data_IF_838941852203
#
_entry.id   IF_838941852203
#
_cell.length_a   1.000
_cell.length_b   1.000
_cell.length_c   1.000
_cell.angle_alpha   90.00
_cell.angle_beta   90.00
_cell.angle_gamma   90.00
#
_symmetry.space_group_name_H-M   'P 1'
#
loop_
_entity.id
_entity.type
_entity.pdbx_description
1 polymer ?
#
# COMPACT_ATOMS: atom_id res chain seq x y z
N UNK A 1 -21.59 -31.75 19.91
CA UNK A 1 -20.52 -30.94 19.86
C UNK A 1 -19.20 -31.77 20.67
N UNK A 2 -19.48 -33.00 19.48
CA UNK A 2 -18.50 -34.25 19.04
C UNK A 2 -18.34 -34.84 17.59
N UNK A 3 -18.63 -33.51 16.47
CA UNK A 3 -18.37 -33.89 15.09
C UNK A 3 -17.18 -33.12 14.07
N UNK A 4 -16.46 -32.38 15.09
CA UNK A 4 -15.99 -31.34 14.27
C UNK A 4 -14.43 -31.84 14.61
N UNK A 5 -14.07 -33.07 15.22
CA UNK A 5 -12.21 -33.10 15.34
C UNK A 5 -12.03 -34.54 14.38
N UNK A 6 -12.10 -34.81 13.50
CA UNK A 6 -12.20 -36.08 12.37
C UNK A 6 -11.64 -35.77 11.12
N UNK A 7 -11.01 -34.38 10.73
CA UNK A 7 -10.54 -33.62 9.20
C UNK A 7 -9.19 -33.75 9.17
N UNK A 8 -8.12 -34.13 10.15
CA UNK A 8 -7.13 -33.65 10.78
C UNK A 8 -6.06 -34.45 10.57
N UNK A 9 -6.77 -36.24 10.14
CA UNK A 9 -5.35 -37.02 10.03
C UNK A 9 -6.10 -37.84 9.26
N UNK A 10 -5.56 -37.95 7.78
CA UNK A 10 -5.42 -38.91 6.83
C UNK A 10 -4.54 -37.74 5.61
N UNK A 11 -3.09 -37.79 5.72
CA UNK A 11 -2.44 -37.44 4.36
C UNK A 11 -0.76 -37.75 5.46
N UNK A 12 -0.37 -38.86 6.07
CA UNK A 12 0.85 -38.81 6.79
C UNK A 12 1.57 -40.53 5.92
N UNK A 13 1.22 -40.64 4.77
CA UNK A 13 2.11 -41.98 4.19
C UNK A 13 2.74 -42.01 2.61
N UNK A 14 4.30 -42.00 2.84
CA UNK A 14 4.92 -42.70 1.78
C UNK A 14 5.10 -42.10 0.82
N UNK A 15 6.79 -41.45 0.98
CA UNK A 15 8.19 -41.70 0.07
C UNK A 15 9.02 -41.30 0.35
N UNK A 16 10.20 -41.64 0.76
CA UNK A 16 11.02 -41.16 1.53
C UNK A 16 11.97 -40.34 0.08
N UNK A 17 12.61 -38.61 0.61
CA UNK A 17 13.87 -38.71 0.35
C UNK A 17 14.42 -37.68 1.45
N UNK A 18 15.25 -38.49 2.20
CA UNK A 18 15.75 -37.56 3.16
C UNK A 18 16.85 -36.96 2.07
N UNK A 19 17.21 -35.90 1.86
CA UNK A 19 17.91 -34.30 1.51
C UNK A 19 17.45 -33.13 1.50
N UNK A 20 17.17 -32.84 2.13
CA UNK A 20 17.20 -31.28 2.06
C UNK A 20 17.47 -30.74 3.17
N UNK A 21 18.73 -30.45 3.33
CA UNK A 21 19.37 -30.06 4.10
C UNK A 21 19.11 -28.93 5.66
N UNK A 22 18.62 -28.76 6.56
CA UNK A 22 18.60 -27.95 7.23
C UNK A 22 19.62 -26.87 7.18
N UNK A 23 20.18 -26.04 6.48
CA UNK A 23 21.01 -25.19 6.54
C UNK A 23 20.38 -23.75 6.13
N UNK A 24 20.50 -22.84 7.23
CA UNK A 24 20.14 -21.55 7.07
C UNK A 24 18.53 -20.48 7.79
N UNK A 25 18.55 -21.01 8.77
CA UNK A 25 17.92 -20.23 9.72
C UNK A 25 19.07 -19.39 10.51
N UNK A 26 20.09 -18.65 9.82
CA UNK A 26 20.78 -17.69 10.91
C UNK A 26 19.87 -17.04 11.94
N UNK A 27 20.02 -18.28 13.20
CA UNK A 27 18.89 -17.18 14.56
C UNK A 27 19.68 -15.48 14.28
N UNK A 28 18.54 -15.01 13.90
CA UNK A 28 18.20 -13.62 14.08
C UNK A 28 17.94 -14.04 15.30
N UNK A 29 18.38 -13.37 16.61
CA UNK A 29 17.82 -13.19 17.90
C UNK A 29 18.58 -12.54 18.48
N UNK A 30 17.87 -11.26 18.95
CA UNK A 30 17.41 -10.33 19.84
C UNK A 30 16.18 -9.66 19.87
N UNK A 31 15.75 -9.36 20.88
CA UNK A 31 14.74 -8.13 21.00
C UNK A 31 14.47 -7.01 20.04
N UNK A 32 14.93 -6.88 19.11
CA UNK A 32 15.08 -4.94 18.66
C UNK A 32 15.23 -5.34 16.77
N UNK A 33 14.38 -6.47 15.90
CA UNK A 33 14.61 -6.49 14.80
C UNK A 33 13.55 -6.05 14.15
N UNK A 34 12.97 -4.70 14.65
CA UNK A 34 11.38 -4.50 13.99
C UNK A 34 12.02 -3.64 12.43
N UNK A 35 11.20 -4.38 11.62
CA UNK A 35 11.05 -3.88 10.02
C UNK A 35 10.16 -3.14 9.84
N UNK A 36 10.51 -1.93 9.84
CA UNK A 36 9.27 -0.51 9.01
C UNK A 36 9.17 -0.44 7.50
N UNK A 37 7.57 -0.54 7.15
CA UNK A 37 7.60 -0.49 5.71
C UNK A 37 6.37 0.80 5.42
N UNK A 38 7.28 1.64 4.61
CA UNK A 38 5.83 2.67 4.18
C UNK A 38 5.23 1.92 2.94
N UNK A 39 3.99 1.53 3.08
CA UNK A 39 3.12 0.83 2.22
C UNK A 39 1.85 1.83 1.81
N UNK A 40 1.44 1.57 0.06
CA UNK A 40 0.26 1.77 -0.09
C UNK A 40 -0.13 1.18 -1.42
N UNK A 41 -1.06 0.38 -1.48
CA UNK A 41 -2.05 -0.20 -2.46
C UNK A 41 -1.38 -1.05 -2.96
N UNK A 42 -1.38 -2.28 -3.94
CA UNK A 42 -0.61 -3.44 -4.53
C UNK A 42 0.37 -3.28 -4.81
N UNK A 43 1.32 -2.97 -5.19
CA UNK A 43 2.43 -2.90 -5.07
C UNK A 43 3.48 -3.39 -3.79
N UNK A 44 2.58 -2.40 -2.85
CA UNK A 44 3.58 -2.88 -1.01
C UNK A 44 2.16 -4.37 -0.87
N UNK A 45 1.40 -4.14 -0.76
CA UNK A 45 1.14 -5.47 -0.61
C UNK A 45 1.47 -6.63 -1.08
N UNK A 46 1.96 -6.71 -2.12
CA UNK A 46 2.39 -7.66 -3.33
C UNK A 46 4.11 -7.93 -2.23
N UNK A 47 4.74 -6.57 -2.20
CA UNK A 47 5.96 -6.64 -1.00
C UNK A 47 6.26 -7.25 0.02
N UNK A 48 5.17 -6.86 0.51
CA UNK A 48 4.58 -7.31 2.28
C UNK A 48 4.87 -9.05 2.42
N UNK A 49 4.18 -9.46 1.42
CA UNK A 49 3.54 -10.93 1.29
C UNK A 49 5.19 -11.57 1.13
N UNK A 50 5.91 -11.14 0.29
CA UNK A 50 7.55 -11.53 0.45
C UNK A 50 7.80 -11.30 1.46
N UNK A 51 7.92 -10.42 1.82
CA UNK A 51 8.68 -9.91 3.36
C UNK A 51 8.26 -10.90 4.30
N UNK A 52 7.10 -11.61 4.68
CA UNK A 52 6.60 -12.60 5.32
C UNK A 52 6.88 -13.69 5.42
N UNK A 53 7.78 -13.89 3.96
CA UNK A 53 8.27 -15.34 3.77
C UNK A 53 9.93 -15.57 4.25
N UNK A 54 10.33 -13.97 4.35
CA UNK A 54 12.11 -13.75 4.73
C UNK A 54 12.07 -13.59 6.40
N UNK A 55 11.04 -12.80 7.05
CA UNK A 55 11.18 -12.77 8.48
C UNK A 55 9.83 -13.07 9.17
N UNK A 56 9.76 -13.47 9.91
CA UNK A 56 8.32 -13.75 10.64
C UNK A 56 7.89 -12.39 11.06
N UNK A 57 6.26 -12.65 10.64
CA UNK A 57 5.29 -11.42 10.35
C UNK A 57 5.40 -10.43 11.74
N UNK A 58 5.36 -10.64 12.92
CA UNK A 58 5.22 -10.08 13.98
C UNK A 58 6.37 -9.29 13.96
N UNK A 59 7.02 -9.23 13.34
CA UNK A 59 8.70 -8.11 13.00
C UNK A 59 8.16 -7.18 12.87
N UNK A 60 7.30 -7.30 11.19
CA UNK A 60 7.32 -6.54 10.90
C UNK A 60 6.07 -5.45 10.90
N UNK A 61 6.49 -3.96 11.24
CA UNK A 61 5.08 -2.92 10.94
C UNK A 61 5.29 -2.00 9.72
N UNK A 62 4.17 -2.40 9.18
CA UNK A 62 3.72 -1.54 8.12
C UNK A 62 2.69 -0.01 8.04
N UNK A 63 3.76 0.52 7.85
CA UNK A 63 2.60 1.96 7.87
C UNK A 63 2.05 2.22 6.64
N UNK A 64 0.65 2.04 6.73
CA UNK A 64 -0.44 2.22 5.21
C UNK A 64 -0.75 3.43 5.39
N UNK A 65 -0.98 4.08 4.17
CA UNK A 65 -1.50 5.14 3.74
C UNK A 65 -2.83 4.91 3.76
N UNK A 66 -3.16 6.24 4.03
CA UNK A 66 -4.92 6.74 4.52
C UNK A 66 -5.26 8.00 4.33
N UNK A 67 -4.69 8.11 2.72
CA UNK A 67 -4.66 9.62 2.53
C UNK A 67 -5.96 9.32 1.35
N UNK A 68 -6.34 8.41 1.06
CA UNK A 68 -7.06 7.77 -0.08
C UNK A 68 -8.79 7.25 0.60
N UNK A 69 -8.52 7.31 1.63
CA UNK A 69 -9.44 7.13 2.51
C UNK A 69 -10.74 7.93 2.11
N UNK A 70 -12.11 7.21 2.04
CA UNK A 70 -13.15 8.13 1.54
C UNK A 70 -14.32 7.64 2.46
N UNK A 71 -15.69 8.12 2.75
CA UNK A 71 -16.76 7.77 2.92
C UNK A 71 -17.71 7.88 2.29
N UNK A 72 -18.28 7.05 1.81
CA UNK A 72 -19.48 6.37 0.81
C UNK A 72 -20.56 5.50 1.21
N UNK A 73 -21.77 5.95 0.68
CA UNK A 73 -23.02 5.11 1.41
C UNK A 73 -23.09 5.36 2.88
N UNK A 74 -22.20 6.64 3.76
CA UNK A 74 -22.13 6.45 5.09
C UNK A 74 -21.03 5.25 5.68
N UNK A 75 -20.31 5.05 4.89
CA UNK A 75 -19.57 3.68 5.03
C UNK A 75 -18.22 4.25 5.24
N UNK A 76 -17.20 4.14 6.21
CA UNK A 76 -15.97 4.29 5.99
C UNK A 76 -15.16 3.36 5.06
N UNK A 77 -14.25 3.71 4.34
CA UNK A 77 -13.41 2.94 3.06
C UNK A 77 -12.44 2.92 3.49
N UNK A 78 -11.03 2.27 3.23
CA UNK A 78 -9.58 2.37 3.58
C UNK A 78 -8.94 1.92 2.15
N UNK A 79 -8.85 1.77 1.14
CA UNK A 79 -8.75 1.39 0.47
C UNK A 79 -7.24 0.76 0.13
N UNK A 80 -6.37 1.12 0.56
CA UNK A 80 -5.04 0.68 0.93
C UNK A 80 -4.91 -0.24 1.76
N UNK A 81 -5.21 0.03 3.07
CA UNK A 81 -5.77 -1.00 4.29
C UNK A 81 -6.47 -2.12 3.68
N UNK A 82 -7.55 -2.26 3.12
CA UNK A 82 -8.45 -3.30 2.68
C UNK A 82 -7.18 -3.91 1.68
N UNK A 83 -6.79 -3.47 0.61
CA UNK A 83 -5.88 -4.07 -0.25
C UNK A 83 -4.82 -5.14 0.59
N UNK A 84 -3.97 -4.37 1.10
CA UNK A 84 -2.76 -4.78 1.90
C UNK A 84 -3.68 -5.90 3.28
N UNK A 85 -4.28 -5.68 3.55
CA UNK A 85 -5.06 -6.80 4.65
C UNK A 85 -5.68 -7.89 3.94
N UNK A 86 -6.05 -8.37 2.36
CA UNK A 86 -6.65 -9.15 2.13
C UNK A 86 -5.94 -10.00 0.71
N UNK A 87 -4.81 -9.26 0.55
CA UNK A 87 -3.74 -9.45 -0.17
C UNK A 87 -3.03 -10.42 0.57
N UNK A 88 -2.42 -10.22 2.21
CA UNK A 88 -1.95 -11.01 2.93
C UNK A 88 -2.54 -11.92 3.31
N UNK A 89 -3.70 -12.02 3.50
CA UNK A 89 -4.38 -12.74 4.08
C UNK A 89 -4.70 -14.11 2.86
N UNK A 90 -4.38 -14.09 1.84
CA UNK A 90 -4.47 -14.48 0.36
C UNK A 90 -5.97 -14.75 -0.16
N UNK A 91 -7.02 -13.39 0.39
CA UNK A 91 -8.37 -13.43 -0.12
C UNK A 91 -8.62 -12.53 -1.18
N UNK A 92 -7.53 -11.73 -1.74
CA UNK A 92 -7.38 -10.97 -2.93
C UNK A 92 -8.29 -11.79 -4.02
N UNK A 93 -8.92 -10.73 -4.51
CA UNK A 93 -9.09 -11.04 -6.33
C UNK A 93 -7.88 -11.52 -7.04
N UNK A 94 -7.30 -12.10 -7.88
CA UNK A 94 -5.92 -11.95 -8.31
C UNK A 94 -5.82 -11.39 -9.48
N UNK A 95 -7.30 -11.44 -10.37
CA UNK A 95 -7.30 -10.77 -11.73
C UNK A 95 -7.58 -8.95 -11.29
N UNK A 96 -8.12 -8.93 -10.26
CA UNK A 96 -8.64 -7.39 -10.28
C UNK A 96 -7.54 -6.48 -9.62
N UNK A 97 -6.99 -7.23 -8.54
CA UNK A 97 -6.23 -6.65 -7.46
C UNK A 97 -6.55 -6.32 -6.66
N UNK A 98 -7.80 -5.78 -6.57
CA UNK A 98 -8.63 -5.47 -5.26
C UNK A 98 -9.60 -6.05 -5.05
N UNK A 99 -10.37 -5.81 -3.43
CA UNK A 99 -11.64 -6.55 -3.26
C UNK A 99 -11.65 -7.79 -3.06
N UNK A 100 -12.09 -8.85 -2.35
CA UNK A 100 -12.17 -10.52 -2.28
C UNK A 100 -12.78 -11.11 -3.78
N UNK A 101 -11.65 -12.29 -3.87
CA UNK A 101 -12.13 -13.04 -4.68
C UNK A 101 -13.26 -13.63 -4.16
N UNK A 102 -14.18 -14.12 -5.26
CA UNK A 102 -15.35 -14.75 -5.10
C UNK A 102 -16.30 -13.41 -4.98
N UNK A 103 -16.51 -12.37 -4.93
CA UNK A 103 -17.16 -11.13 -4.39
C UNK A 103 -18.09 -11.08 -5.60
N UNK A 104 -19.72 -10.86 -5.14
CA UNK A 104 -21.02 -10.18 -5.94
C UNK A 104 -21.36 -8.85 -5.35
N UNK A 105 -22.09 -8.43 -6.26
CA UNK A 105 -22.36 -6.98 -6.45
C UNK A 105 -23.75 -6.83 -6.41
N UNK A 106 -24.35 -7.86 -5.30
CA UNK A 106 -26.23 -7.89 -5.54
C UNK A 106 -26.86 -6.39 -5.04
N UNK A 107 -25.78 -5.58 -3.78
CA UNK A 107 -26.58 -4.70 -3.27
C UNK A 107 -25.87 -3.36 -3.84
N UNK A 108 -25.04 -3.29 -4.95
CA UNK A 108 -24.77 -2.36 -5.68
C UNK A 108 -25.73 -2.36 -6.82
N UNK A 109 -25.65 -3.33 -7.46
CA UNK A 109 -26.70 -3.58 -8.40
C UNK A 109 -28.39 -2.98 -8.00
N UNK A 110 -28.34 -3.36 -7.01
CA UNK A 110 -29.63 -3.45 -6.24
C UNK A 110 -29.76 -1.18 -6.08
N UNK A 111 -28.68 -0.87 -5.85
CA UNK A 111 -28.47 0.67 -5.20
C UNK A 111 -28.58 1.15 -6.62
N UNK A 112 -28.36 0.62 -8.06
CA UNK A 112 -27.97 0.98 -8.93
C UNK A 112 -30.11 1.33 -9.73
N UNK A 113 -30.48 1.10 -8.78
CA UNK A 113 -32.24 1.49 -9.67
C UNK A 113 -32.36 2.35 -8.50
N UNK A 114 -32.15 3.32 -7.44
CA UNK A 114 -32.28 4.30 -7.14
C UNK A 114 -31.48 4.96 -7.21
N UNK A 115 -30.14 4.57 -7.75
CA UNK A 115 -29.26 6.12 -8.71
C UNK A 115 -30.16 6.41 -9.76
N UNK A 116 -31.10 5.88 -10.72
CA UNK A 116 -31.82 5.90 -11.81
C UNK A 116 -32.34 7.31 -11.40
N UNK A 117 -33.02 7.30 -9.89
CA UNK A 117 -34.60 7.99 -10.06
C UNK A 117 -34.30 8.94 -8.87
N UNK A 118 -32.96 8.98 -8.44
CA UNK A 118 -32.43 10.48 -7.34
C UNK A 118 -32.97 11.31 -7.93
N UNK A 119 -32.89 12.47 -7.05
CA UNK A 119 -32.70 14.22 -7.64
C UNK A 119 -31.58 14.48 -8.23
N UNK A 120 -31.99 15.60 -9.11
CA UNK A 120 -30.44 16.06 -9.87
C UNK A 120 -29.25 16.26 -8.84
N UNK A 121 -29.63 17.25 -8.16
CA UNK A 121 -28.64 17.80 -6.77
C UNK A 121 -28.62 16.56 -5.80
N UNK A 122 -29.03 15.28 -6.03
CA UNK A 122 -28.41 14.13 -4.77
C UNK A 122 -26.71 13.97 -5.17
N UNK A 123 -26.15 13.60 -3.81
CA UNK A 123 -25.29 12.50 -3.91
C UNK A 123 -25.46 11.22 -3.68
N UNK A 124 -26.41 10.55 -3.12
CA UNK A 124 -27.47 9.83 -2.83
C UNK A 124 -26.88 8.46 -3.92
N UNK A 125 -26.65 7.41 -3.76
CA UNK A 125 -26.05 6.12 -4.42
C UNK A 125 -25.29 6.19 -5.53
N UNK A 126 -23.84 6.88 -5.29
CA UNK A 126 -22.92 6.99 -5.94
C UNK A 126 -22.26 5.50 -6.27
N UNK A 127 -22.44 5.45 -7.22
CA UNK A 127 -22.40 3.80 -8.48
C UNK A 127 -21.24 3.57 -8.74
N UNK A 128 -20.34 4.72 -9.13
CA UNK A 128 -19.38 5.03 -10.03
C UNK A 128 -17.83 4.03 -9.19
N UNK A 129 -17.93 4.29 -7.76
CA UNK A 129 -17.61 3.18 -6.71
C UNK A 129 -17.88 2.06 -6.31
N UNK A 130 -17.22 0.88 -6.96
CA UNK A 130 -17.97 -0.16 -6.77
C UNK A 130 -17.59 -0.70 -5.45
N UNK A 131 -18.39 -1.65 -4.84
CA UNK A 131 -17.72 -2.27 -3.31
C UNK A 131 -19.00 -3.71 -3.29
N UNK A 132 -18.50 -4.61 -3.60
CA UNK A 132 -18.59 -6.18 -3.20
C UNK A 132 -19.11 -6.38 -1.60
N UNK A 133 -20.60 -7.36 -1.88
CA UNK A 133 -20.95 -7.88 -1.06
C UNK A 133 -20.51 -8.39 0.08
N UNK A 134 -19.20 -9.19 0.18
CA UNK A 134 -18.12 -9.69 1.14
C UNK A 134 -17.55 -8.27 1.73
N UNK A 135 -16.91 -7.33 1.37
CA UNK A 135 -15.96 -6.07 1.18
C UNK A 135 -17.02 -5.21 2.09
N UNK A 136 -18.23 -4.96 1.55
CA UNK A 136 -19.32 -4.37 2.62
C UNK A 136 -19.02 -5.11 4.35
N UNK A 137 -19.43 -6.12 4.58
CA UNK A 137 -18.37 -6.55 6.01
C UNK A 137 -17.61 -5.86 6.71
N UNK A 138 -16.30 -5.62 5.75
CA UNK A 138 -15.75 -5.12 6.55
C UNK A 138 -15.46 -3.33 6.39
N UNK A 139 -16.35 -2.75 6.03
CA UNK A 139 -17.03 -1.25 6.04
C UNK A 139 -17.70 -1.52 6.83
N UNK A 140 -18.60 -2.18 6.92
CA UNK A 140 -19.54 -1.98 8.51
C UNK A 140 -19.05 -2.02 9.60
N UNK A 141 -18.30 -2.84 9.90
CA UNK A 141 -17.43 -3.38 10.85
C UNK A 141 -16.57 -1.95 11.33
N UNK A 142 -15.74 -1.51 10.22
CA UNK A 142 -15.03 -0.03 10.53
C UNK A 142 -15.74 0.88 11.01
N UNK A 143 -17.09 1.04 10.25
CA UNK A 143 -17.72 2.19 10.19
C UNK A 143 -18.41 2.12 12.22
N UNK A 144 -18.78 0.67 12.15
CA UNK A 144 -19.62 0.90 13.65
C UNK A 144 -18.94 1.34 14.67
N UNK A 145 -17.32 0.33 14.27
CA UNK A 145 -15.99 0.89 15.86
C UNK A 145 -15.93 2.46 15.52
N UNK A 146 -15.57 3.02 14.48
CA UNK A 146 -15.21 4.21 14.32
C UNK A 146 -16.45 4.96 14.91
N UNK A 147 -17.58 4.99 14.77
CA UNK A 147 -18.58 5.12 15.29
C UNK A 147 -18.63 5.10 16.90
N UNK A 148 -18.48 3.89 17.32
CA UNK A 148 -18.03 3.66 19.20
C UNK A 148 -17.05 4.55 19.73
N UNK A 149 -15.99 5.04 18.55
CA UNK A 149 -15.03 6.44 18.99
C UNK A 149 -13.38 4.99 19.18
N UNK A 150 -13.74 4.36 18.66
CA UNK A 150 -12.48 3.65 18.31
C UNK A 150 -11.34 4.13 17.37
N UNK A 151 -10.52 4.42 17.82
CA UNK A 151 -9.34 4.92 16.81
C UNK A 151 -9.00 3.90 15.32
N UNK A 152 -8.79 4.25 14.29
CA UNK A 152 -8.95 3.53 13.20
C UNK A 152 -7.57 2.73 13.53
N UNK A 153 -6.50 2.92 13.93
CA UNK A 153 -5.38 2.01 14.40
C UNK A 153 -5.89 0.89 15.01
N UNK A 154 -6.40 0.75 16.18
CA UNK A 154 -7.15 0.02 16.86
C UNK A 154 -8.45 -0.80 15.69
N UNK A 155 -8.93 -0.22 15.26
CA UNK A 155 -10.19 -1.22 14.59
C UNK A 155 -8.71 -2.01 13.15
N UNK A 156 -8.10 -1.18 12.40
CA UNK A 156 -7.40 -2.25 11.67
C UNK A 156 -6.67 -2.96 12.13
N UNK A 157 -6.26 -3.07 13.68
CA UNK A 157 -5.63 -4.20 14.68
C UNK A 157 -6.50 -5.42 14.58
N UNK A 158 -7.96 -4.99 15.00
CA UNK A 158 -8.83 -5.50 14.76
C UNK A 158 -9.18 -6.65 13.78
N UNK A 159 -9.18 -6.10 12.24
CA UNK A 159 -9.47 -6.45 11.27
C UNK A 159 -8.55 -7.48 10.72
N UNK A 160 -6.86 -6.57 10.98
CA UNK A 160 -6.14 -7.78 10.27
C UNK A 160 -6.39 -8.90 11.29
N UNK A 161 -6.05 -9.10 12.83
CA UNK A 161 -6.75 -10.27 13.63
C UNK A 161 -7.64 -11.20 13.33
N UNK A 162 -8.55 -10.62 12.80
CA UNK A 162 -10.05 -11.45 12.47
C UNK A 162 -9.70 -11.86 11.04
N UNK A 163 -8.62 -11.28 10.31
CA UNK A 163 -8.18 -12.28 8.75
C UNK A 163 -7.01 -12.97 9.24
N UNK A 164 -6.20 -12.70 10.46
CA UNK A 164 -4.92 -13.80 11.34
C UNK A 164 -4.00 -13.66 10.49
N UNK A 165 -3.70 -12.15 10.64
CA UNK A 165 -2.82 -11.26 10.30
C UNK A 165 -1.80 -11.53 11.56
N UNK A 166 -0.55 -12.03 11.74
CA UNK A 166 0.30 -11.49 12.86
C UNK A 166 1.37 -10.46 12.86
N UNK A 167 1.05 -9.49 11.47
CA UNK A 167 2.34 -8.72 11.51
C UNK A 167 1.36 -7.16 11.82
N UNK A 168 2.11 -6.57 12.34
CA UNK A 168 1.46 -4.88 12.17
C UNK A 168 0.99 -4.17 11.48
N UNK A 169 -0.16 -4.27 10.77
CA UNK A 169 -0.51 -2.97 10.33
C UNK A 169 -1.29 -1.84 11.26
N UNK A 170 -0.62 -0.49 10.91
CA UNK A 170 -0.60 0.72 11.53
C UNK A 170 -1.13 2.09 10.35
N UNK A 171 -2.51 2.37 9.95
CA UNK A 171 -2.70 3.62 9.43
C UNK A 171 -1.88 4.73 9.66
N UNK A 172 -1.27 5.06 8.79
CA UNK A 172 -0.29 6.48 8.61
C UNK A 172 -0.56 7.30 10.14
N UNK A 173 -2.34 7.75 10.03
CA UNK A 173 -2.43 8.37 11.42
C UNK A 173 -3.85 8.05 11.44
N UNK A 174 -4.32 8.55 12.50
CA UNK A 174 -5.76 8.44 12.76
C UNK A 174 -6.83 9.29 12.32
N UNK A 175 -5.84 10.40 12.46
CA UNK A 175 -6.47 12.02 12.08
C UNK A 175 -6.97 11.62 10.48
N UNK A 176 -8.17 12.47 9.88
CA UNK A 176 -8.94 12.28 8.34
C UNK A 176 -7.29 13.62 7.93
N UNK A 177 -6.71 12.74 7.06
CA UNK A 177 -5.56 13.45 5.78
C UNK A 177 -6.93 13.07 4.44
N UNK A 178 -6.80 13.88 3.42
CA UNK A 178 -7.23 13.66 2.34
C UNK A 178 -6.35 14.14 1.14
N UNK A 179 -5.82 13.45 0.21
CA UNK A 179 -5.42 12.85 -1.14
C UNK A 179 -6.50 13.88 -2.25
N UNK A 180 -5.90 15.20 -2.71
CA UNK A 180 -6.54 16.10 -3.44
C UNK A 180 -5.90 16.27 -4.75
N UNK A 181 -6.97 16.05 -5.90
CA UNK A 181 -5.86 16.03 -7.10
C UNK A 181 -6.96 17.62 -7.69
N UNK A 182 -5.89 18.68 -7.93
CA UNK A 182 -6.11 19.80 -8.88
C UNK A 182 -6.30 19.39 -9.90
N UNK A 183 -7.26 19.82 -10.79
CA UNK A 183 -7.21 19.33 -12.48
C UNK A 183 -6.71 20.93 -12.94
N UNK A 184 -5.97 20.30 -14.28
CA UNK A 184 -4.84 20.73 -14.69
C UNK A 184 -6.07 21.73 -15.71
N UNK A 185 -7.03 21.31 -16.59
CA UNK A 185 -7.55 21.62 -17.26
C UNK A 185 -8.81 21.64 -17.35
N UNK A 186 -9.57 22.31 -18.50
CA UNK A 186 -11.39 22.38 -18.55
C UNK A 186 -11.48 20.18 -18.96
N UNK A 187 -12.18 19.84 -18.30
CA UNK A 187 -12.87 19.09 -18.53
C UNK A 187 -14.15 18.30 -17.90
N UNK A 188 -14.97 16.73 -18.03
CA UNK A 188 -15.88 16.57 -17.19
C UNK A 188 -16.05 16.55 -16.03
N UNK A 189 -14.79 16.46 -15.53
CA UNK A 189 -14.55 16.62 -13.63
C UNK A 189 -14.82 17.77 -13.20
N UNK A 190 -14.48 19.04 -14.15
CA UNK A 190 -14.81 20.40 -13.69
C UNK A 190 -13.94 21.12 -14.37
N UNK A 191 -13.50 22.06 -14.05
CA UNK A 191 -13.20 23.59 -14.71
C UNK A 191 -11.41 23.05 -14.39
N UNK A 192 -10.70 23.62 -14.54
CA UNK A 192 -9.12 23.98 -14.54
C UNK A 192 -9.05 24.51 -13.20
N UNK A 193 -8.64 24.01 -12.15
CA UNK A 193 -8.06 24.44 -10.79
C UNK A 193 -9.52 24.23 -9.96
N UNK A 194 -10.36 23.01 -10.40
CA UNK A 194 -11.08 22.40 -9.51
C UNK A 194 -10.37 21.11 -8.23
N UNK A 195 -10.77 21.33 -7.57
CA UNK A 195 -10.38 20.21 -6.86
C UNK A 195 -11.32 19.14 -6.22
N UNK A 196 -10.88 17.73 -6.92
CA UNK A 196 -11.34 16.65 -6.83
C UNK A 196 -10.72 15.34 -5.98
N UNK A 197 -11.36 14.90 -5.28
CA UNK A 197 -11.17 13.61 -3.93
C UNK A 197 -10.33 12.82 -4.88
N UNK A 198 -8.86 11.93 -4.71
CA UNK A 198 -8.37 10.68 -4.89
C UNK A 198 -9.29 9.88 -5.91
N UNK A 199 -10.08 9.34 -5.28
CA UNK A 199 -11.06 8.34 -5.19
C UNK A 199 -11.98 9.02 -6.66
N UNK A 200 -12.40 10.00 -6.65
CA UNK A 200 -12.89 10.17 -8.30
C UNK A 200 -11.57 10.63 -9.38
N UNK A 201 -11.02 11.06 -9.51
CA UNK A 201 -9.63 10.97 -9.88
C UNK A 201 -9.49 9.80 -10.27
N UNK A 202 -9.12 8.85 -9.64
CA UNK A 202 -8.43 7.05 -9.76
C UNK A 202 -9.78 6.28 -10.00
N UNK A 203 -10.73 6.61 -9.63
CA UNK A 203 -11.76 5.42 -9.88
C UNK A 203 -12.76 6.17 -10.52
N UNK A 204 -13.34 6.79 -10.31
CA UNK A 204 -14.80 7.68 -11.25
C UNK A 204 -14.41 8.16 -12.88
N UNK A 205 -13.25 8.78 -12.50
CA UNK A 205 -12.65 9.18 -14.11
C UNK A 205 -11.34 8.87 -14.69
N UNK A 206 -11.10 7.20 -14.19
CA UNK A 206 -10.46 5.91 -14.72
C UNK A 206 -8.59 6.64 -14.89
N UNK A 207 -8.10 7.67 -14.02
CA UNK A 207 -7.14 9.11 -14.12
C UNK A 207 -7.10 9.12 -15.39
N UNK A 208 -8.17 9.82 -16.26
CA UNK A 208 -7.91 10.00 -17.88
C UNK A 208 -7.51 11.65 -17.16
N UNK A 209 -8.18 12.38 -16.34
CA UNK A 209 -7.89 13.30 -16.49
C UNK A 209 -6.42 13.96 -16.47
N UNK A 210 -6.50 15.55 -16.73
CA UNK A 210 -4.57 16.28 -16.20
C UNK A 210 -5.02 16.66 -14.67
N UNK A 211 -3.74 16.66 -14.58
CA UNK A 211 -3.72 16.54 -12.94
C UNK A 211 -2.59 18.01 -13.08
N UNK A 212 -2.99 19.04 -12.21
CA UNK A 212 -1.79 19.96 -12.05
C UNK A 212 -0.87 20.03 -10.52
N UNK A 213 -1.80 19.37 -9.65
CA UNK A 213 -1.53 19.50 -8.60
C UNK A 213 -1.67 18.35 -7.57
N UNK A 214 -0.79 17.85 -6.42
CA UNK A 214 -1.66 17.15 -5.16
C UNK A 214 -1.54 17.45 -4.19
N UNK A 215 -2.27 17.46 -3.36
CA UNK A 215 -2.11 18.25 -1.77
C UNK A 215 -2.88 17.10 -1.05
N UNK A 216 -2.39 17.44 -0.07
CA UNK A 216 -2.95 16.40 1.20
C UNK A 216 -3.84 16.79 2.32
N UNK A 217 -4.85 17.40 2.39
CA UNK A 217 -5.50 18.15 3.06
C UNK A 217 -5.74 17.34 4.32
N UNK A 218 -5.34 18.29 5.78
CA UNK A 218 -5.46 18.07 6.92
C UNK A 218 -4.50 17.18 7.59
N UNK A 219 -2.97 17.10 6.65
CA UNK A 219 -1.47 16.43 7.14
C UNK A 219 -0.70 17.36 8.08
N UNK A 220 -0.73 19.07 7.74
CA UNK A 220 -0.34 20.13 8.76
C UNK A 220 -0.84 19.98 10.30
N UNK A 221 -2.18 18.99 10.67
CA UNK A 221 -2.22 19.04 12.26
C UNK A 221 -2.46 17.59 12.08
N UNK A 222 -2.73 16.59 11.43
CA UNK A 222 -2.58 14.87 11.64
C UNK A 222 -1.31 14.42 12.42
N UNK A 223 -1.70 13.66 13.50
CA UNK A 223 -0.49 13.11 14.74
C UNK A 223 -0.26 11.70 13.62
N UNK A 224 1.09 11.89 13.05
CA UNK A 224 1.49 10.63 12.30
C UNK A 224 1.52 9.43 13.41
N UNK A 225 1.43 8.34 13.15
CA UNK A 225 1.24 6.94 13.85
C UNK A 225 2.90 6.65 13.04
N UNK A 226 3.24 5.72 13.94
CA UNK A 226 4.97 4.59 13.87
C UNK A 226 5.79 5.48 13.71
N UNK A 227 5.98 6.76 14.21
CA UNK A 227 7.61 7.55 14.13
C UNK A 227 7.93 7.05 15.39
N UNK A 228 7.95 6.19 16.56
CA UNK A 228 8.82 5.59 17.21
C UNK A 228 8.58 4.25 16.77
N UNK A 229 8.26 3.55 15.90
CA UNK A 229 8.37 2.45 15.06
C UNK A 229 9.84 3.31 14.06
N UNK A 230 9.64 3.63 13.21
CA UNK A 230 10.80 4.62 11.94
C UNK A 230 12.05 5.08 13.13
N UNK A 231 11.86 5.35 14.26
CA UNK A 231 12.65 6.08 15.13
C UNK A 231 13.98 4.73 15.81
N UNK A 232 12.77 3.38 15.93
CA UNK A 232 13.82 2.15 16.73
C UNK A 232 14.12 1.13 15.39
N UNK A 233 13.35 0.90 14.31
CA UNK A 233 13.40 0.32 13.45
C UNK A 233 14.61 -0.33 13.32
N UNK A 234 14.90 -1.46 12.90
CA UNK A 234 16.70 -1.55 12.37
C UNK A 234 16.87 -1.88 10.67
N UNK A 235 15.39 -1.57 10.03
CA UNK A 235 15.15 -1.95 8.63
C UNK A 235 13.81 -0.77 8.29
N UNK A 236 14.39 0.07 7.42
CA UNK A 236 13.12 0.89 6.77
C UNK A 236 12.73 0.32 5.61
N UNK A 237 12.14 0.45 5.36
CA UNK A 237 11.69 -0.09 3.82
C UNK A 237 10.31 0.80 3.12
N UNK A 238 10.70 1.59 2.11
CA UNK A 238 9.70 2.18 1.00
C UNK A 238 8.86 0.74 0.07
N UNK A 239 8.08 0.95 0.50
CA UNK A 239 7.61 -0.33 -1.04
C UNK A 239 7.63 -0.12 -2.33
N UNK A 240 7.04 -0.90 -3.07
CA UNK A 240 7.58 -0.54 -4.11
C UNK A 240 5.63 0.26 -4.70
N UNK A 241 5.53 1.51 -4.67
CA UNK A 241 4.31 2.77 -4.35
C UNK A 241 3.76 3.73 -5.07
N UNK A 242 3.34 4.37 -5.69
CA UNK A 242 3.30 5.35 -6.13
C UNK A 242 4.03 6.43 -4.72
N UNK A 243 5.01 6.98 -5.70
CA UNK A 243 5.94 8.00 -4.64
C UNK A 243 5.01 9.03 -4.42
N UNK A 244 3.75 9.58 -5.14
CA UNK A 244 3.83 10.94 -4.91
C UNK A 244 1.82 11.16 -4.52
N UNK A 245 1.52 9.75 -4.25
CA UNK A 245 -0.05 9.38 -4.26
C UNK A 245 -0.12 8.78 -2.65
N UNK A 246 1.15 7.56 -2.81
CA UNK A 246 0.75 6.49 -1.69
C UNK A 246 1.59 6.58 -0.92
N UNK A 247 3.07 7.27 -0.80
CA UNK A 247 4.07 7.84 -0.03
C UNK A 247 4.24 9.10 0.50
N UNK A 248 3.65 9.88 -0.98
CA UNK A 248 4.22 11.40 -0.05
C UNK A 248 2.65 11.54 1.09
N UNK A 249 1.94 11.04 1.09
CA UNK A 249 0.78 11.63 1.88
C UNK A 249 1.55 11.02 3.53
N UNK A 250 1.67 9.81 3.58
CA UNK A 250 2.91 9.35 4.46
C UNK A 250 4.03 10.16 5.28
N UNK A 251 4.50 10.72 4.13
CA UNK A 251 5.93 11.52 4.47
C UNK A 251 5.60 12.96 4.53
N UNK A 252 4.01 13.54 4.04
CA UNK A 252 3.44 14.72 4.41
C UNK A 252 3.20 15.07 6.21
N UNK A 253 3.03 14.21 7.04
CA UNK A 253 2.98 14.09 8.33
C UNK A 253 4.17 14.46 9.02
N UNK A 254 3.54 15.60 10.38
CA UNK A 254 4.87 16.41 10.64
C UNK A 254 5.93 15.13 11.43
N UNK A 255 7.41 15.02 11.11
CA UNK A 255 8.07 14.64 11.34
C UNK A 255 8.43 13.54 11.03
N UNK A 256 7.99 13.08 9.90
CA UNK A 256 8.06 11.64 8.87
C UNK A 256 9.24 11.92 8.15
N UNK A 257 9.68 13.11 7.44
CA UNK A 257 10.57 12.58 6.65
C UNK A 257 11.75 13.20 7.41
N UNK A 258 11.65 14.26 8.62
CA UNK A 258 12.82 14.04 9.25
C UNK A 258 13.38 12.90 10.05
N UNK A 259 12.47 12.23 10.35
CA UNK A 259 12.95 10.99 10.34
C UNK A 259 13.38 10.23 9.88
N UNK A 260 12.87 9.96 8.53
CA UNK A 260 13.51 9.41 7.84
C UNK A 260 14.83 9.76 7.20
N UNK A 261 15.31 10.71 6.77
CA UNK A 261 16.43 11.90 6.94
C UNK A 261 17.73 11.33 7.60
N UNK A 262 16.95 11.37 8.94
CA UNK A 262 17.96 10.73 9.90
C UNK A 262 18.44 9.57 9.81
N UNK A 263 17.72 8.90 9.20
CA UNK A 263 17.85 7.27 9.07
C UNK A 263 18.53 6.99 7.90
N UNK A 264 18.77 7.78 7.10
CA UNK A 264 18.66 7.92 5.88
C UNK A 264 19.79 6.33 4.86
N UNK A 265 20.43 6.08 5.80
CA UNK A 265 21.38 5.38 5.27
C UNK A 265 20.56 3.90 5.48
N UNK A 266 19.71 3.83 6.75
CA UNK A 266 18.58 2.45 6.92
C UNK A 266 17.73 2.73 6.02
N UNK A 267 17.21 3.09 5.78
CA UNK A 267 16.65 3.56 4.53
C UNK A 267 16.36 3.19 2.77
N UNK A 268 15.93 1.82 2.50
CA UNK A 268 15.79 0.97 1.15
C UNK A 268 14.64 1.66 0.53
N UNK A 269 14.45 1.87 -0.81
CA UNK A 269 13.39 2.17 -1.29
C UNK A 269 13.35 1.33 -2.51
N UNK A 270 12.38 0.64 -3.07
CA UNK A 270 12.12 0.21 -4.26
C UNK A 270 11.43 0.96 -5.48
N UNK A 271 11.96 0.62 -6.65
CA UNK A 271 11.14 2.03 -7.91
C UNK A 271 9.95 1.42 -8.34
N UNK A 272 8.77 1.99 -7.98
CA UNK A 272 7.31 1.37 -9.15
C UNK A 272 7.81 1.58 -10.06
N UNK A 273 8.55 2.42 -10.82
CA UNK A 273 8.53 2.53 -12.07
C UNK A 273 9.83 1.64 -12.71
N UNK A 274 9.23 0.85 -13.97
CA UNK A 274 9.90 -0.23 -14.41
C UNK A 274 9.97 0.47 -16.15
N UNK A 275 11.00 0.87 -16.68
CA UNK A 275 10.86 0.98 -18.09
C UNK A 275 10.37 2.20 -18.61
N UNK A 276 10.36 2.89 -17.82
CA UNK A 276 9.80 4.51 -17.64
C UNK A 276 8.07 4.37 -17.77
N UNK A 277 7.77 3.31 -17.18
CA UNK A 277 6.30 3.17 -16.78
C UNK A 277 5.80 2.58 -15.73
N UNK A 278 4.65 2.92 -14.91
CA UNK A 278 4.32 2.06 -13.53
C UNK A 278 3.63 0.75 -14.20
N UNK A 279 3.86 -0.38 -13.63
CA UNK A 279 3.50 -1.73 -13.96
C UNK A 279 1.96 -1.72 -13.12
N UNK A 280 1.54 -0.71 -12.42
CA UNK A 280 -0.02 -0.36 -11.91
C UNK A 280 -0.03 0.99 -11.64
N UNK A 281 -1.28 1.67 -12.02
CA UNK A 281 -2.01 2.59 -11.99
C UNK A 281 -1.34 4.06 -12.28
N UNK A 282 -1.24 5.07 -12.27
CA UNK A 282 -0.64 6.48 -12.84
C UNK A 282 0.47 7.20 -12.79
N UNK A 283 1.31 6.31 -11.51
CA UNK A 283 2.46 6.71 -11.21
C UNK A 283 3.16 7.52 -12.56
N UNK A 284 3.64 6.86 -13.36
CA UNK A 284 4.29 7.37 -14.50
C UNK A 284 3.53 8.70 -15.55
N UNK A 285 2.35 8.72 -14.85
CA UNK A 285 1.81 9.98 -15.81
C UNK A 285 1.51 11.01 -14.96
N UNK A 286 1.04 11.14 -13.56
CA UNK A 286 0.88 11.82 -12.38
C UNK A 286 2.71 12.08 -12.20
N UNK A 287 3.52 11.42 -12.95
CA UNK A 287 5.07 11.97 -12.21
C UNK A 287 4.98 12.97 -13.70
N UNK A 288 4.66 12.79 -14.73
CA UNK A 288 4.86 13.86 -15.91
C UNK A 288 4.33 15.63 -15.70
N UNK A 289 2.98 14.90 -15.47
CA UNK A 289 2.17 15.89 -15.29
C UNK A 289 2.56 16.83 -14.26
N UNK A 290 3.08 16.69 -12.81
CA UNK A 290 3.44 16.99 -11.72
C UNK A 290 5.43 17.56 -12.27
N UNK A 291 5.60 17.26 -13.64
CA UNK A 291 7.00 18.26 -13.65
C UNK A 291 8.27 16.96 -13.09
N UNK A 292 7.52 15.81 -12.75
CA UNK A 292 8.86 15.05 -12.28
C UNK A 292 8.82 13.67 -13.30
N UNK A 293 10.36 13.86 -14.07
CA UNK A 293 10.89 12.63 -15.20
C UNK A 293 9.90 11.40 -14.86
N UNK A 294 9.20 10.52 -15.68
CA UNK A 294 8.85 9.03 -15.24
C UNK A 294 9.67 7.92 -15.38
N UNK A 295 10.89 7.95 -14.47
CA UNK A 295 12.19 7.41 -14.25
C UNK A 295 12.12 6.70 -13.19
N UNK A 296 13.46 5.99 -12.91
CA UNK A 296 13.98 5.49 -11.63
C UNK A 296 14.79 6.77 -11.04
N UNK A 297 14.99 7.44 -12.21
CA UNK A 297 16.05 8.36 -11.56
C UNK A 297 15.07 9.83 -11.17
N UNK A 298 13.98 10.18 -11.92
CA UNK A 298 13.03 10.96 -11.25
C UNK A 298 12.49 10.46 -9.86
N UNK A 299 12.19 8.72 -9.33
CA UNK A 299 11.82 8.11 -8.29
C UNK A 299 13.29 8.75 -7.15
N UNK A 300 14.38 8.44 -7.80
CA UNK A 300 15.77 8.69 -7.27
C UNK A 300 15.73 10.38 -6.49
N UNK A 301 15.47 11.43 -7.71
CA UNK A 301 15.65 12.79 -7.42
C UNK A 301 14.32 12.83 -5.91
N UNK A 302 13.23 12.08 -5.86
CA UNK A 302 12.24 12.11 -5.12
C UNK A 302 12.26 11.30 -3.80
N UNK A 303 13.18 10.35 -3.72
CA UNK A 303 13.78 9.77 -2.79
C UNK A 303 15.06 10.08 -2.01
N UNK A 304 16.16 10.73 -2.82
CA UNK A 304 17.50 10.99 -2.06
C UNK A 304 17.33 11.78 -1.15
N UNK A 305 16.60 12.32 -0.31
CA UNK A 305 16.66 13.42 0.69
C UNK A 305 16.27 12.68 1.96
N UNK A 306 15.60 11.61 2.08
CA UNK A 306 15.51 10.50 3.11
C UNK A 306 15.85 9.21 2.94
N UNK A 307 16.43 8.59 1.95
CA UNK A 307 16.63 7.35 1.63
C UNK A 307 18.34 6.99 0.72
N UNK A 308 18.55 6.00 1.61
CA UNK A 308 20.60 5.60 1.04
C UNK A 308 20.42 4.83 0.19
N UNK A 309 19.24 4.31 -0.20
CA UNK A 309 19.44 2.85 -1.40
C UNK A 309 18.31 2.70 -2.15
N UNK A 310 18.18 2.66 -3.51
CA UNK A 310 17.35 2.74 -4.19
C UNK A 310 17.39 1.67 -5.06
N UNK A 311 16.54 0.43 -4.97
CA UNK A 311 16.32 -0.91 -5.56
C UNK A 311 16.01 -0.54 -6.63
N UNK A 312 16.20 -0.66 -8.34
CA UNK A 312 15.63 -0.73 -9.21
C UNK A 312 15.41 -1.98 -10.55
N UNK A 313 14.66 -2.06 -11.62
CA UNK A 313 14.55 -3.26 -11.67
C UNK A 313 15.26 -3.89 -13.18
N UNK A 314 16.16 -5.32 -13.68
CA UNK A 314 17.22 -5.06 -14.42
C UNK A 314 16.54 -4.84 -15.69
N UNK A 315 15.50 -4.40 -16.23
CA UNK A 315 14.88 -3.22 -17.27
C UNK A 315 15.83 -1.56 -17.43
N UNK A 316 15.72 -1.59 -16.28
CA UNK A 316 16.37 -0.28 -15.84
C UNK A 316 18.15 -0.10 -15.69
N UNK A 317 18.43 -1.28 -15.42
CA UNK A 317 20.04 -1.32 -15.50
C UNK A 317 21.28 -0.20 -16.16
N UNK A 318 20.86 0.18 -17.09
CA UNK A 318 21.36 1.38 -17.61
C UNK A 318 21.23 2.83 -16.99
N UNK A 319 20.47 2.59 -16.18
CA UNK A 319 20.36 4.31 -15.30
C UNK A 319 20.79 3.85 -14.21
N UNK A 320 21.48 2.95 -13.49
CA UNK A 320 21.86 2.70 -12.33
C UNK A 320 23.35 3.91 -12.13
N UNK A 321 23.86 4.17 -12.89
CA UNK A 321 25.47 5.34 -12.52
C UNK A 321 24.33 6.95 -12.20
N UNK A 322 23.21 7.04 -12.89
CA UNK A 322 22.30 8.00 -13.42
C UNK A 322 21.79 8.45 -11.80
N UNK A 323 21.10 7.28 -11.18
CA UNK A 323 20.40 6.87 -9.98
C UNK A 323 21.34 7.02 -8.70
N UNK A 324 22.73 6.81 -8.50
CA UNK A 324 24.00 6.96 -7.96
C UNK A 324 24.09 8.21 -8.39
N UNK A 325 23.97 8.99 -8.91
CA UNK A 325 24.49 10.57 -9.06
C UNK A 325 23.46 11.28 -8.35
N UNK A 326 22.21 10.78 -8.13
CA UNK A 326 21.61 11.73 -7.27
C UNK A 326 21.81 11.23 -6.13
N UNK A 327 23.17 10.89 -5.20
CA UNK A 327 23.14 10.60 -4.13
C UNK A 327 22.61 8.94 -3.30
N UNK A 328 22.44 8.18 -4.08
CA UNK A 328 21.53 6.79 -3.54
C UNK A 328 22.78 6.14 -3.98
N UNK A 329 23.17 5.31 -3.02
CA UNK A 329 23.41 3.39 -3.89
C UNK A 329 22.30 3.02 -4.86
N UNK A 330 22.49 2.52 -5.77
CA UNK A 330 21.81 1.85 -6.52
C UNK A 330 21.73 0.28 -6.43
N UNK A 331 20.76 -0.14 -6.99
CA UNK A 331 21.16 -1.93 -6.55
C UNK A 331 20.19 -2.53 -7.64
N UNK A 332 20.04 -3.44 -8.62
CA UNK A 332 19.87 -3.52 -9.81
C UNK A 332 19.37 -5.43 -9.56
N UNK A 333 18.11 -5.69 -9.57
CA UNK A 333 17.24 -6.88 -9.25
C UNK A 333 16.19 -6.85 -9.84
N UNK A 334 15.92 -8.30 -9.91
CA UNK A 334 13.98 -8.63 -10.59
C UNK A 334 12.84 -8.15 -9.58
N UNK A 335 12.63 -6.65 -9.52
CA UNK A 335 11.12 -5.91 -9.51
C UNK A 335 10.12 -6.54 -9.47
N UNK A 336 9.70 -7.05 -10.76
CA UNK A 336 8.78 -7.07 -11.06
C UNK A 336 7.95 -9.01 -10.50
N UNK A 337 7.54 -8.53 -9.03
CA UNK A 337 6.38 -9.78 -8.37
C UNK A 337 5.61 -10.51 -9.13
N UNK A 338 6.22 -11.33 -10.01
CA UNK A 338 5.23 -12.37 -10.65
C UNK A 338 4.50 -13.42 -9.54
N UNK A 339 5.58 -13.96 -8.57
CA UNK A 339 5.17 -14.92 -7.85
C UNK A 339 5.99 -14.50 -6.36
N UNK A 340 5.49 -15.41 -5.56
CA UNK A 340 5.70 -15.17 -4.14
C UNK A 340 7.54 -15.00 -3.40
N UNK A 341 8.22 -16.18 -4.47
CA UNK A 341 9.10 -16.07 -4.35
C UNK A 341 10.36 -14.98 -4.99
N UNK A 342 9.50 -14.64 -5.93
CA UNK A 342 10.28 -13.35 -6.74
C UNK A 342 10.12 -12.11 -5.72
N UNK A 343 8.87 -12.33 -5.22
CA UNK A 343 8.88 -10.94 -4.18
C UNK A 343 9.61 -10.89 -3.09
N UNK A 344 9.91 -12.30 -2.07
CA UNK A 344 11.20 -12.67 -0.89
C UNK A 344 12.30 -12.53 -1.52
N UNK A 345 12.49 -12.73 -2.56
CA UNK A 345 14.01 -12.16 -3.28
C UNK A 345 14.17 -11.13 -3.22
N UNK A 346 13.46 -10.03 -3.92
CA UNK A 346 13.47 -8.65 -3.28
C UNK A 346 13.11 -8.24 -2.42
N UNK A 347 12.73 -8.90 -1.20
CA UNK A 347 12.39 -8.31 0.18
C UNK A 347 13.82 -9.09 0.76
N UNK A 348 14.77 -10.10 1.10
CA UNK A 348 15.72 -10.44 0.91
C UNK A 348 16.93 -9.05 0.58
N UNK A 349 16.80 -8.68 -0.43
CA UNK A 349 17.38 -7.71 -1.09
C UNK A 349 17.38 -6.21 -0.54
N UNK A 350 15.74 -5.87 -0.25
CA UNK A 350 15.61 -4.63 0.25
C UNK A 350 16.72 -4.90 1.50
N UNK A 351 15.90 -5.78 2.45
CA UNK A 351 16.75 -6.59 3.75
C UNK A 351 18.33 -5.92 3.78
N UNK A 352 19.01 -6.52 2.74
CA UNK A 352 20.68 -6.88 3.07
C UNK A 352 20.76 -5.01 2.21
N UNK A 353 20.22 -4.00 1.95
CA UNK A 353 20.50 -2.99 1.29
C UNK A 353 20.68 -2.38 2.82
N UNK A 354 19.91 -2.33 4.04
CA UNK A 354 19.32 -1.45 4.95
C UNK A 354 20.87 -1.74 5.84
N UNK A 355 21.45 -2.56 5.47
CA UNK A 355 22.92 -3.50 6.88
C UNK A 355 23.81 -2.36 6.50
#
# INVERSE_FOLDING_TARGET
>A
MQELCKVATVLASDSGDERFTHNAFKSISTLTDVIAVLAGGVGAARFLRGLMLEVEPRHITSIVNTGDDTVLHGLHISPDLDTVTYTLAGAIDPERGWGLENETWTAMGALSKYAANRPLNSQAAPTWFNLGDKDLATHFYRTARLAEGAALTQVTAEIAQAWGLDLHLVPMTDDSVQTVITLAEDCEAGKAGTEISFQEYFVKHHHSVAASDVKFVGSTHAKPNGLDVLASAESILIAPSNPLVSIAPIRSLAGVDEMLATRRDSVCAISPIVNGAALKGPADRLMTELGHEPTVVGVAKIYAPICGTLIIDNADAHLASAVEAQGMRCIVTDTIMKTPQVSAALARTALEATR
#
